data_IF_377000287317
#
_entry.id   IF_377000287317
#
_cell.length_a   1.000
_cell.length_b   1.000
_cell.length_c   1.000
_cell.angle_alpha   90.00
_cell.angle_beta   90.00
_cell.angle_gamma   90.00
#
_symmetry.space_group_name_H-M   'P 1'
#
loop_
_entity.id
_entity.type
_entity.pdbx_description
1 polymer ?
#
# COMPACT_ATOMS: atom_id res chain seq x y z
N UNK A 1 4.48 -7.66 9.53
CA UNK A 1 2.88 -8.16 9.74
C UNK A 1 1.63 -7.75 10.13
N UNK A 2 1.45 -6.13 10.33
CA UNK A 2 0.32 -5.63 10.45
C UNK A 2 -0.03 -4.91 8.95
N UNK A 3 0.99 -4.70 8.05
CA UNK A 3 0.28 -4.45 6.73
C UNK A 3 0.08 -5.81 6.17
N UNK A 4 0.38 -6.98 5.83
CA UNK A 4 0.14 -8.32 5.74
C UNK A 4 -1.32 -8.39 6.32
N UNK A 5 -1.20 -8.54 7.10
CA UNK A 5 -2.95 -8.63 7.87
C UNK A 5 -3.95 -7.47 7.50
N UNK A 6 -3.27 -6.42 7.42
CA UNK A 6 -4.32 -5.29 6.69
C UNK A 6 -4.44 -5.21 5.02
N UNK A 7 -3.70 -5.85 4.59
CA UNK A 7 -4.05 -6.20 2.69
C UNK A 7 -4.80 -7.49 2.81
N UNK A 8 -4.99 -8.17 3.99
CA UNK A 8 -5.58 -9.72 3.28
C UNK A 8 -7.63 -9.10 4.22
N UNK A 9 -7.22 -8.34 4.99
CA UNK A 9 -8.48 -8.00 5.35
C UNK A 9 -9.08 -6.62 4.33
N UNK A 10 -8.51 -6.15 3.97
CA UNK A 10 -8.73 -5.18 2.94
C UNK A 10 -9.48 -6.08 1.71
N UNK A 11 -8.57 -6.77 0.97
CA UNK A 11 -9.45 -7.54 -0.36
C UNK A 11 -10.48 -8.09 0.79
N UNK A 12 -10.45 -9.21 1.47
CA UNK A 12 -12.06 -9.69 1.97
C UNK A 12 -12.75 -9.15 2.33
N UNK A 13 -12.37 -7.38 2.73
CA UNK A 13 -13.74 -6.84 3.13
C UNK A 13 -14.13 -6.36 1.79
N UNK A 14 -13.31 -5.63 0.90
CA UNK A 14 -13.85 -5.37 -0.45
C UNK A 14 -15.01 -6.91 -1.07
N UNK A 15 -14.36 -7.69 -1.34
CA UNK A 15 -15.48 -8.65 -1.42
C UNK A 15 -16.58 -8.77 -0.78
N UNK A 16 -16.71 -8.92 0.26
CA UNK A 16 -17.66 -9.07 1.30
C UNK A 16 -18.34 -8.21 0.85
N UNK A 17 -18.47 -6.73 0.58
CA UNK A 17 -18.78 -5.46 0.50
C UNK A 17 -19.56 -5.76 -0.85
N UNK A 18 -18.77 -6.38 -2.18
CA UNK A 18 -19.82 -6.12 -3.33
C UNK A 18 -20.35 -7.19 -3.31
N UNK A 19 -20.13 -8.69 -2.57
CA UNK A 19 -21.35 -9.87 -2.67
C UNK A 19 -21.92 -9.35 -1.77
N UNK A 20 -22.68 -8.71 -0.53
CA UNK A 20 -23.15 -8.34 -0.17
C UNK A 20 -24.40 -7.52 -0.48
N UNK A 21 -23.48 -5.74 -1.05
CA UNK A 21 -24.44 -4.81 -2.57
C UNK A 21 -25.01 -5.58 -3.63
N UNK A 22 -24.34 -6.14 -4.34
CA UNK A 22 -24.68 -6.72 -5.37
C UNK A 22 -25.80 -8.16 -5.18
N UNK A 23 -25.47 -9.29 -4.42
CA UNK A 23 -26.16 -10.30 -3.42
C UNK A 23 -27.52 -9.68 -3.32
N UNK A 24 -27.73 -9.21 -2.98
CA UNK A 24 -29.35 -7.81 -2.30
C UNK A 24 -30.17 -7.52 -3.69
N UNK A 25 -29.73 -7.00 -4.88
CA UNK A 25 -30.14 -6.62 -5.60
C UNK A 25 -30.39 -7.82 -7.47
N UNK A 26 -29.49 -8.40 -7.31
CA UNK A 26 -29.56 -9.04 -8.39
C UNK A 26 -28.72 -11.10 -7.69
N UNK A 27 -30.02 -12.00 -8.14
CA UNK A 27 -30.07 -13.28 -7.50
C UNK A 27 -29.00 -14.13 -8.86
N UNK A 28 -28.76 -13.63 -10.04
CA UNK A 28 -28.01 -14.55 -11.34
C UNK A 28 -26.81 -14.70 -10.18
N UNK A 29 -26.33 -15.82 -10.31
CA UNK A 29 -24.76 -15.91 -9.87
C UNK A 29 -23.67 -15.51 -10.98
N UNK A 30 -23.72 -15.63 -12.53
CA UNK A 30 -22.94 -15.58 -12.99
C UNK A 30 -22.69 -13.60 -12.90
N UNK A 31 -24.17 -13.06 -12.45
CA UNK A 31 -23.78 -11.34 -12.56
C UNK A 31 -23.21 -11.01 -11.07
N UNK A 32 -23.45 -11.61 -9.97
CA UNK A 32 -22.40 -11.37 -9.02
C UNK A 32 -21.26 -11.41 -8.81
N UNK A 33 -20.68 -12.59 -9.93
CA UNK A 33 -19.14 -13.41 -10.07
C UNK A 33 -18.53 -12.42 -11.28
N UNK A 34 -19.51 -11.95 -12.19
CA UNK A 34 -18.78 -10.64 -13.41
C UNK A 34 -18.51 -9.53 -11.83
N UNK A 35 -19.05 -9.19 -10.93
CA UNK A 35 -19.04 -7.93 -10.21
C UNK A 35 -18.14 -8.04 -9.16
N UNK A 36 -17.81 -9.41 -8.52
CA UNK A 36 -16.94 -9.66 -7.98
C UNK A 36 -15.21 -9.64 -8.76
N UNK A 37 -15.30 -10.05 -9.44
CA UNK A 37 -14.32 -10.10 -10.30
C UNK A 37 -13.73 -8.62 -10.89
N UNK A 38 -15.38 -7.84 -11.42
CA UNK A 38 -14.46 -6.17 -11.60
C UNK A 38 -14.19 -5.75 -10.56
N UNK A 39 -14.88 -5.66 -9.36
CA UNK A 39 -14.24 -5.01 -8.12
C UNK A 39 -12.84 -5.65 -7.24
N UNK A 40 -12.61 -6.73 -7.69
CA UNK A 40 -10.97 -7.42 -7.47
C UNK A 40 -10.25 -6.72 -8.30
N UNK A 41 -10.72 -6.85 -10.20
CA UNK A 41 -9.55 -5.72 -11.13
C UNK A 41 -9.67 -4.22 -10.32
N UNK A 42 -10.41 -3.29 -10.49
CA UNK A 42 -10.67 -2.04 -9.52
C UNK A 42 -10.09 -1.59 -8.12
N UNK A 43 -9.70 -2.81 -7.43
CA UNK A 43 -9.60 -2.78 -5.96
C UNK A 43 -7.50 -3.31 -6.33
N UNK A 44 -7.89 -3.87 -6.71
CA UNK A 44 -6.23 -4.10 -7.23
C UNK A 44 -5.22 -2.57 -8.39
N UNK A 45 -6.16 -2.37 -9.42
CA UNK A 45 -5.78 -1.18 -9.80
C UNK A 45 -5.65 0.28 -9.12
N UNK A 46 -6.70 0.45 -8.11
CA UNK A 46 -6.69 1.41 -7.29
C UNK A 46 -5.68 1.28 -6.03
N UNK A 47 -4.96 0.15 -5.60
CA UNK A 47 -3.96 -0.30 -4.88
C UNK A 47 -2.71 0.71 -5.93
N UNK A 48 -2.93 -0.19 -6.91
CA UNK A 48 -1.39 0.20 -8.19
C UNK A 48 -1.22 2.10 -8.00
N UNK A 49 -2.33 2.90 -8.56
CA UNK A 49 -2.31 3.83 -8.87
C UNK A 49 -2.00 4.81 -7.54
N UNK A 50 -2.51 4.50 -6.25
CA UNK A 50 -2.24 5.03 -5.02
C UNK A 50 -0.39 4.64 -4.31
N UNK A 51 0.11 3.58 -5.09
CA UNK A 51 1.34 3.03 -5.15
C UNK A 51 2.55 4.07 -5.88
N UNK A 52 1.80 4.20 -7.63
CA UNK A 52 2.52 5.56 -8.28
C UNK A 52 2.09 6.45 -7.71
N UNK A 53 1.08 7.33 -7.18
CA UNK A 53 1.15 8.66 -6.54
C UNK A 53 2.02 8.64 -5.18
N UNK A 54 2.10 7.80 -4.18
CA UNK A 54 3.30 8.01 -2.97
C UNK A 54 4.59 8.04 -3.54
N UNK A 55 4.85 6.65 -5.24
CA UNK A 55 6.01 6.76 -5.61
C UNK A 55 6.50 8.10 -6.10
N UNK A 56 5.44 9.01 -6.53
CA UNK A 56 5.82 10.65 -7.08
C UNK A 56 6.06 11.33 -6.08
N UNK A 57 4.97 11.20 -5.10
CA UNK A 57 5.12 12.26 -4.05
C UNK A 57 6.29 12.34 -2.81
N UNK A 58 6.95 11.13 -3.08
CA UNK A 58 8.11 10.93 -1.85
C UNK A 58 9.47 11.68 -3.20
N UNK A 59 9.45 11.24 -4.26
CA UNK A 59 10.50 12.32 -5.09
C UNK A 59 10.13 13.50 -5.16
N UNK A 60 9.00 14.01 -4.95
CA UNK A 60 8.89 15.44 -4.97
C UNK A 60 9.17 15.87 -3.54
N UNK A 61 9.01 14.91 -2.90
CA UNK A 61 9.18 15.79 -1.20
C UNK A 61 10.88 16.01 -1.04
N UNK A 62 11.18 14.51 -1.49
CA UNK A 62 13.31 14.61 -1.58
C UNK A 62 13.74 15.42 -2.20
N UNK A 63 12.79 15.82 -3.03
CA UNK A 63 13.43 16.79 -3.89
C UNK A 63 13.40 18.49 -3.12
N UNK A 64 12.05 18.74 -2.89
CA UNK A 64 12.34 19.91 -1.97
C UNK A 64 12.78 19.77 -0.61
N UNK A 65 13.22 18.56 -0.19
CA UNK A 65 14.02 19.01 1.33
C UNK A 65 15.28 18.93 0.94
N UNK A 66 15.54 18.39 -0.36
CA UNK A 66 17.02 18.69 -0.96
C UNK A 66 17.11 20.68 -0.58
N UNK A 67 16.81 20.86 -1.91
CA UNK A 67 16.50 22.19 -2.20
C UNK A 67 16.44 23.11 -0.42
N UNK A 68 15.77 22.49 0.25
CA UNK A 68 15.64 23.19 1.71
C UNK A 68 16.75 23.36 3.08
N UNK A 69 17.46 21.95 2.49
CA UNK A 69 18.75 21.54 3.00
C UNK A 69 20.16 22.38 2.31
N UNK A 70 20.16 22.70 1.44
CA UNK A 70 21.56 23.15 0.72
C UNK A 70 21.46 24.21 0.91
N UNK A 71 20.83 25.28 1.81
CA UNK A 71 21.30 26.67 2.24
C UNK A 71 21.90 26.23 3.35
N UNK A 72 21.38 25.27 4.26
CA UNK A 72 22.35 25.44 5.65
C UNK A 72 23.46 24.32 5.52
N UNK A 73 24.18 23.64 4.36
CA UNK A 73 25.11 23.22 4.92
C UNK A 73 26.65 24.10 4.83
N UNK A 74 26.44 24.96 4.61
CA UNK A 74 27.22 26.49 4.12
C UNK A 74 27.15 26.75 5.63
N UNK A 75 26.69 26.77 6.64
CA UNK A 75 26.93 27.97 7.96
C UNK A 75 26.89 27.00 9.76
N UNK A 76 26.22 25.33 8.98
CA UNK A 76 26.74 24.45 10.19
C UNK A 76 28.22 23.66 10.16
N UNK A 77 28.95 23.93 9.22
CA UNK A 77 30.22 23.75 9.28
C UNK A 77 31.63 24.29 9.89
N UNK A 78 30.44 25.06 10.45
CA UNK A 78 31.66 25.90 11.65
C UNK A 78 31.37 25.66 12.84
N UNK A 79 30.49 24.75 13.64
CA UNK A 79 30.37 24.83 14.97
C UNK A 79 30.25 23.73 15.61
N UNK A 80 30.41 22.41 15.29
CA UNK A 80 29.96 20.99 15.91
C UNK A 80 31.41 20.10 15.90
N UNK A 81 32.58 21.14 16.62
CA UNK A 81 34.07 20.20 17.03
C UNK A 81 34.15 19.63 18.03
N UNK A 82 32.88 19.59 18.66
CA UNK A 82 32.78 19.55 20.15
C UNK A 82 31.70 18.42 20.84
N UNK A 83 30.63 17.83 20.11
CA UNK A 83 29.37 16.93 20.40
C UNK A 83 29.68 15.63 20.02
N UNK A 84 29.88 14.79 20.71
CA UNK A 84 29.77 13.06 20.90
C UNK A 84 28.84 12.36 19.76
N UNK A 85 28.72 12.12 18.55
CA UNK A 85 28.17 11.76 17.93
C UNK A 85 27.28 10.81 18.59
N UNK A 86 25.96 10.38 18.93
CA UNK A 86 25.29 9.12 19.12
C UNK A 86 25.18 8.16 18.11
N UNK A 87 25.56 7.10 18.25
CA UNK A 87 26.26 5.48 17.20
C UNK A 87 24.99 6.17 16.11
N UNK A 88 25.39 6.07 14.76
CA UNK A 88 24.16 6.28 13.94
C UNK A 88 23.15 5.12 13.97
N UNK A 89 22.15 5.52 14.01
CA UNK A 89 20.45 4.41 14.20
C UNK A 89 21.06 3.27 13.46
N UNK A 90 21.32 1.72 14.23
CA UNK A 90 21.47 0.52 13.11
C UNK A 90 20.37 1.03 11.63
N UNK A 91 21.21 0.90 10.37
CA UNK A 91 20.21 0.87 9.12
C UNK A 91 19.56 -0.50 9.30
N UNK A 92 18.98 -0.77 10.62
CA UNK A 92 17.94 -1.66 10.34
C UNK A 92 16.49 -1.35 9.92
N UNK A 93 16.16 -1.63 8.43
CA UNK A 93 15.22 -2.18 8.19
C UNK A 93 14.49 -0.41 7.64
N UNK A 94 14.74 0.23 7.13
CA UNK A 94 13.64 0.99 6.26
C UNK A 94 13.47 0.41 5.57
N UNK A 95 11.90 -0.43 5.25
CA UNK A 95 11.66 -1.32 3.72
C UNK A 95 11.63 -0.35 2.70
N UNK A 96 12.14 -0.62 1.75
CA UNK A 96 11.84 0.72 0.57
C UNK A 96 10.05 0.43 0.54
N UNK A 97 9.76 1.65 0.57
CA UNK A 97 8.22 2.18 0.89
C UNK A 97 7.47 1.13 -0.69
N UNK A 98 7.95 0.52 -1.74
CA UNK A 98 7.72 0.07 -2.81
C UNK A 98 7.69 -1.38 -1.97
N UNK A 99 8.46 -2.25 -1.64
CA UNK A 99 8.26 -3.45 -1.10
C UNK A 99 7.01 -3.71 0.18
N UNK A 100 7.04 -2.60 0.73
CA UNK A 100 5.53 -2.43 1.89
C UNK A 100 4.33 -2.69 0.88
N UNK A 101 4.04 -2.27 0.00
CA UNK A 101 3.19 -1.69 -0.74
C UNK A 101 3.17 -3.19 -1.66
N UNK A 102 3.97 -3.50 -2.44
CA UNK A 102 3.57 -4.66 -3.17
C UNK A 102 3.63 -5.72 -2.10
N UNK A 103 4.06 -6.04 -0.54
CA UNK A 103 3.21 -7.06 0.03
C UNK A 103 2.02 -6.88 0.45
N UNK A 104 1.62 -5.51 0.52
CA UNK A 104 0.26 -5.47 0.90
C UNK A 104 -0.76 -5.33 -0.07
N UNK A 105 -0.18 -5.33 -1.72
CA UNK A 105 -1.27 -5.83 -2.85
C UNK A 105 -1.44 -7.57 -3.01
N UNK A 106 -0.05 -8.39 -2.47
CA UNK A 106 -0.07 -9.54 -2.40
C UNK A 106 -0.89 -9.50 -1.75
N UNK A 107 -1.17 -9.29 -0.50
CA UNK A 107 -2.39 -10.02 0.99
C UNK A 107 -3.22 -9.49 0.53
N UNK A 108 -3.73 -8.11 -0.54
CA UNK A 108 -5.11 -8.17 -0.80
C UNK A 108 -5.68 -9.01 -1.62
N UNK A 109 -4.89 -9.27 -2.54
CA UNK A 109 -5.06 -10.34 -3.46
C UNK A 109 -5.33 -11.36 -3.22
N UNK A 110 -4.17 -11.95 -2.34
CA UNK A 110 -5.17 -13.39 -1.42
C UNK A 110 -6.41 -13.49 -0.61
N UNK A 111 -6.27 -12.09 0.26
CA UNK A 111 -7.82 -11.88 0.70
C UNK A 111 -9.28 -12.13 -0.07
N UNK A 112 -8.67 -11.31 -1.41
CA UNK A 112 -10.10 -11.05 -2.52
C UNK A 112 -9.81 -12.84 -3.20
N UNK A 113 -8.94 -13.30 -3.51
CA UNK A 113 -9.31 -14.32 -4.49
C UNK A 113 -9.90 -15.53 -3.41
N UNK A 114 -9.55 -15.70 -2.02
CA UNK A 114 -10.11 -16.87 -0.94
C UNK A 114 -11.46 -16.97 -1.25
N UNK A 115 -12.10 -15.11 -0.97
CA UNK A 115 -13.84 -15.36 -0.92
C UNK A 115 -14.22 -15.38 -2.74
N UNK A 116 -13.23 -15.38 -3.79
CA UNK A 116 -13.83 -15.27 -5.53
C UNK A 116 -14.19 -17.16 -5.40
N UNK A 117 -12.68 -17.91 -4.72
CA UNK A 117 -13.14 -19.58 -4.55
C UNK A 117 -13.97 -19.99 -4.11
N UNK A 118 -14.17 -19.43 -2.64
CA UNK A 118 -15.21 -20.10 -2.10
C UNK A 118 -16.90 -19.94 -2.81
N UNK A 119 -16.89 -18.77 -3.83
CA UNK A 119 -18.52 -18.63 -4.36
C UNK A 119 -18.30 -19.30 -5.44
N UNK A 120 -16.73 -19.61 -5.77
CA UNK A 120 -17.06 -20.64 -7.32
C UNK A 120 -17.39 -21.99 -6.77
N UNK A 121 -17.06 -22.32 -5.39
CA UNK A 121 -17.20 -23.99 -5.36
C UNK A 121 -18.62 -24.23 -4.54
N UNK A 122 -19.20 -22.89 -4.01
CA UNK A 122 -20.75 -23.64 -3.31
C UNK A 122 -21.56 -23.60 -4.75
#
# INVERSE_FOLDING_TARGET
>A
MRELVHGVNGGLLAMVAIIMGVGTMVTDRMSVMNANLSGFAGGALALAISELLKACSDRVAMKALREIHLPRDKEEMVDLSGARRPPAPATDGFPRPWLVATLQDISFAIGAICLLLSMHLI
#
